data_IF_473357252262
#
_entry.id   IF_473357252262
#
_cell.length_a   1.000
_cell.length_b   1.000
_cell.length_c   1.000
_cell.angle_alpha   90.00
_cell.angle_beta   90.00
_cell.angle_gamma   90.00
#
_symmetry.space_group_name_H-M   'P 1'
#
loop_
_entity.id
_entity.type
_entity.pdbx_description
1 polymer ?
#
# COMPACT_ATOMS: atom_id res chain seq x y z
N UNK A 1 -14.10 48.27 -19.86
CA UNK A 1 -14.00 48.38 -18.62
C UNK A 1 -12.82 46.90 -18.68
N UNK A 2 -11.98 47.04 -18.63
CA UNK A 2 -10.88 45.82 -18.78
C UNK A 2 -10.75 45.43 -17.52
N UNK A 3 -11.05 44.02 -17.02
CA UNK A 3 -11.23 43.35 -15.71
C UNK A 3 -9.42 42.84 -15.79
N UNK A 4 -8.98 42.89 -15.19
CA UNK A 4 -7.49 42.31 -15.04
C UNK A 4 -7.67 41.01 -13.96
N UNK A 5 -7.52 40.33 -14.85
CA UNK A 5 -7.47 39.00 -13.81
C UNK A 5 -5.81 38.78 -13.37
N UNK A 6 -6.32 38.52 -12.07
CA UNK A 6 -4.85 38.25 -11.23
C UNK A 6 -4.36 36.83 -11.25
N UNK A 7 -3.21 36.35 -11.57
CA UNK A 7 -2.68 34.81 -11.58
C UNK A 7 -2.88 34.60 -10.64
N UNK A 8 -3.68 32.95 -10.86
CA UNK A 8 -3.64 32.38 -9.13
C UNK A 8 -2.27 31.85 -8.80
N UNK A 9 -2.15 32.02 -7.39
CA UNK A 9 -0.81 32.12 -6.79
C UNK A 9 -0.35 30.19 -7.32
N UNK A 10 0.73 29.72 -7.12
CA UNK A 10 1.02 28.92 -7.45
C UNK A 10 1.09 27.66 -6.57
N UNK A 11 0.23 26.26 -7.51
CA UNK A 11 -0.16 24.94 -6.53
C UNK A 11 0.91 24.43 -5.10
N UNK A 12 0.70 24.41 -3.96
CA UNK A 12 1.78 23.46 -3.16
C UNK A 12 1.65 22.44 -3.82
N UNK A 13 2.99 21.50 -3.13
CA UNK A 13 3.41 20.18 -3.69
C UNK A 13 2.38 19.32 -3.42
N UNK A 14 1.66 19.12 -2.24
CA UNK A 14 -0.03 18.80 -1.69
C UNK A 14 -0.40 18.73 -2.35
N UNK A 15 -0.79 19.97 -3.01
CA UNK A 15 -2.43 19.97 -3.94
C UNK A 15 -2.06 19.26 -5.02
N UNK A 16 -0.93 19.71 -6.01
CA UNK A 16 -0.59 18.69 -6.83
C UNK A 16 -0.47 17.03 -6.92
N UNK A 17 -0.27 16.46 -5.09
CA UNK A 17 -0.70 15.37 -4.75
C UNK A 17 -1.99 15.12 -5.03
N UNK A 18 -2.90 15.48 -4.54
CA UNK A 18 -4.50 15.10 -4.36
C UNK A 18 -4.83 15.26 -6.01
N UNK A 19 -4.73 16.52 -6.56
CA UNK A 19 -5.31 16.52 -7.44
C UNK A 19 -6.89 17.38 -7.21
N UNK A 20 -7.09 18.35 -7.82
CA UNK A 20 -8.10 19.08 -7.46
C UNK A 20 -9.06 18.28 -7.98
N UNK A 21 -9.62 17.37 -7.14
CA UNK A 21 -11.11 16.31 -6.78
C UNK A 21 -12.19 16.61 -7.94
N UNK A 22 -12.90 15.96 -8.79
CA UNK A 22 -13.55 16.24 -9.43
C UNK A 22 -15.10 16.04 -8.55
N UNK A 23 -15.42 17.59 -8.54
CA UNK A 23 -17.08 18.22 -7.76
C UNK A 23 -17.86 16.63 -8.60
N UNK A 24 -18.54 15.88 -8.54
CA UNK A 24 -19.69 14.82 -8.89
C UNK A 24 -19.39 13.16 -8.73
N UNK A 25 -19.97 12.74 -8.00
CA UNK A 25 -20.20 11.57 -8.31
C UNK A 25 -19.10 10.55 -7.16
N UNK A 26 -19.32 10.68 -5.94
CA UNK A 26 -17.89 9.39 -5.13
C UNK A 26 -18.92 8.29 -5.53
N UNK A 27 -18.69 7.62 -6.28
CA UNK A 27 -19.03 6.07 -6.40
C UNK A 27 -17.75 5.53 -5.20
N UNK A 28 -17.97 4.82 -4.09
CA UNK A 28 -17.60 4.70 -3.02
C UNK A 28 -17.68 3.10 -3.93
N UNK A 29 -16.26 2.51 -3.98
CA UNK A 29 -15.82 1.47 -4.31
C UNK A 29 -15.92 1.04 -3.07
N UNK A 30 -16.86 0.12 -2.58
CA UNK A 30 -17.79 -0.56 -1.60
C UNK A 30 -16.16 -1.84 -1.62
N UNK A 31 -15.59 -1.09 -0.40
CA UNK A 31 -14.01 -2.27 0.24
C UNK A 31 -14.97 -3.31 1.02
N UNK A 32 -15.81 -3.85 0.45
CA UNK A 32 -16.34 -5.01 1.53
C UNK A 32 -15.39 -6.01 1.87
N UNK A 33 -14.96 -5.79 2.71
CA UNK A 33 -14.14 -7.02 4.02
C UNK A 33 -13.05 -6.60 4.77
N UNK A 34 -12.41 -5.11 4.53
CA UNK A 34 -11.30 -5.15 5.85
C UNK A 34 -12.08 -4.67 7.15
N UNK A 35 -11.80 -6.31 7.93
CA UNK A 35 -11.65 -6.55 9.16
C UNK A 35 -11.08 -5.22 9.76
N UNK A 36 -11.00 -4.54 10.23
CA UNK A 36 -10.36 -3.66 11.17
C UNK A 36 -10.12 -4.30 12.39
N UNK A 37 -9.08 -5.01 12.21
CA UNK A 37 -8.73 -5.89 13.58
C UNK A 37 -7.45 -5.19 13.90
N UNK A 38 -7.76 -4.17 15.60
CA UNK A 38 -6.77 -3.89 16.45
C UNK A 38 -5.74 -3.16 15.48
N UNK A 39 -6.36 -1.26 15.23
CA UNK A 39 -5.24 -0.42 15.07
C UNK A 39 -3.94 -0.66 15.97
N UNK A 40 -2.98 -0.97 14.89
CA UNK A 40 -1.87 -0.64 15.79
C UNK A 40 -1.63 1.10 16.29
N UNK A 41 -1.50 1.30 17.51
CA UNK A 41 -1.45 2.42 18.04
C UNK A 41 -0.24 2.44 18.44
N UNK A 42 0.76 3.04 18.71
CA UNK A 42 1.97 3.83 18.92
C UNK A 42 2.16 4.38 20.50
N UNK A 43 2.77 4.29 21.08
CA UNK A 43 3.37 4.61 22.81
C UNK A 43 4.42 5.49 23.07
N UNK A 44 4.71 5.90 23.95
CA UNK A 44 5.64 6.61 24.30
C UNK A 44 7.05 6.20 23.98
N UNK A 45 7.75 6.32 23.47
CA UNK A 45 9.49 6.06 22.97
C UNK A 45 9.11 4.97 22.06
N UNK A 46 7.76 4.78 21.06
CA UNK A 46 7.91 3.91 19.93
C UNK A 46 8.48 4.44 18.64
N UNK A 47 8.65 5.79 18.93
CA UNK A 47 9.31 6.98 17.60
C UNK A 47 10.12 7.69 18.28
N UNK A 48 11.83 7.64 17.91
CA UNK A 48 12.76 8.68 18.36
C UNK A 48 13.14 9.24 17.66
N UNK A 49 12.98 10.72 16.68
CA UNK A 49 13.27 11.35 16.14
C UNK A 49 14.82 12.20 16.65
N UNK A 50 15.46 12.40 15.94
CA UNK A 50 16.81 13.04 15.96
C UNK A 50 17.36 13.49 14.80
N UNK A 51 18.46 14.11 15.06
CA UNK A 51 19.19 14.41 13.35
C UNK A 51 20.70 14.10 13.94
N UNK A 52 21.30 13.15 12.98
CA UNK A 52 23.22 13.29 13.13
C UNK A 52 23.47 13.89 11.51
N UNK A 53 24.40 14.21 11.84
CA UNK A 53 25.41 14.76 10.97
C UNK A 53 24.35 15.70 10.02
N UNK A 54 23.22 16.45 10.50
CA UNK A 54 22.20 17.37 9.62
C UNK A 54 21.24 16.47 8.71
N UNK A 55 21.44 15.15 9.02
CA UNK A 55 20.26 14.20 8.40
C UNK A 55 19.34 13.49 9.58
N UNK A 56 18.08 14.17 9.42
CA UNK A 56 16.97 13.85 10.06
C UNK A 56 17.02 11.65 10.10
N UNK A 57 17.00 11.23 11.57
CA UNK A 57 16.69 9.94 12.13
C UNK A 57 15.75 9.90 12.32
N UNK A 58 15.02 8.42 11.88
CA UNK A 58 13.51 8.70 12.64
C UNK A 58 14.11 6.70 13.15
N UNK A 59 14.10 6.58 14.62
CA UNK A 59 13.95 4.83 15.04
C UNK A 59 12.83 4.69 15.39
N UNK A 60 12.86 3.43 15.10
CA UNK A 60 11.54 2.54 15.65
C UNK A 60 11.36 1.49 16.96
N UNK A 61 10.74 1.63 18.10
CA UNK A 61 11.11 0.72 18.82
C UNK A 61 11.33 -0.96 18.34
N UNK A 62 11.46 -1.77 19.13
CA UNK A 62 11.79 -3.34 18.66
C UNK A 62 10.23 -3.83 18.79
N UNK A 63 9.18 -3.10 19.28
CA UNK A 63 7.94 -3.29 19.30
C UNK A 63 7.26 -3.39 18.34
N UNK A 64 7.34 -1.74 17.89
CA UNK A 64 6.97 -1.40 15.96
C UNK A 64 7.61 -2.33 15.29
N UNK A 65 9.05 -2.63 15.20
CA UNK A 65 9.27 -3.62 13.97
C UNK A 65 8.54 -5.20 14.14
N UNK A 66 8.83 -5.14 15.35
CA UNK A 66 7.89 -6.76 15.36
C UNK A 66 6.76 -7.14 15.04
N UNK A 67 5.73 -5.83 14.82
CA UNK A 67 4.12 -5.33 14.33
C UNK A 67 4.46 -5.26 12.76
N UNK A 68 5.47 -4.89 12.38
CA UNK A 68 5.92 -4.62 10.98
C UNK A 68 6.24 -5.45 10.26
N UNK A 69 6.87 -6.58 11.03
CA UNK A 69 7.44 -8.14 10.28
C UNK A 69 6.24 -8.60 10.17
N UNK A 70 5.56 -8.93 11.45
CA UNK A 70 4.57 -10.07 11.27
C UNK A 70 3.26 -9.61 10.17
N UNK A 71 2.95 -8.40 10.10
CA UNK A 71 2.49 -7.69 8.88
C UNK A 71 2.97 -8.12 7.38
N UNK A 72 4.33 -8.32 7.67
CA UNK A 72 5.17 -8.59 6.62
C UNK A 72 4.93 -10.12 6.53
N UNK A 73 5.27 -11.04 7.69
CA UNK A 73 5.12 -12.35 7.09
C UNK A 73 3.81 -13.56 6.26
N UNK A 74 2.72 -12.31 5.75
CA UNK A 74 1.68 -13.00 4.70
C UNK A 74 1.64 -12.32 3.36
N UNK A 75 3.13 -11.64 3.25
CA UNK A 75 3.63 -11.24 1.99
C UNK A 75 4.20 -12.30 1.10
N UNK A 76 3.69 -12.29 -0.02
CA UNK A 76 4.68 -13.24 -0.98
C UNK A 76 5.04 -12.02 -1.87
N UNK A 77 6.15 -12.71 -2.75
CA UNK A 77 7.07 -12.18 -3.93
C UNK A 77 6.49 -13.27 -5.14
N UNK A 78 6.23 -12.35 -6.26
CA UNK A 78 5.52 -13.03 -7.32
C UNK A 78 6.88 -12.65 -8.18
N UNK A 79 7.34 -13.09 -9.22
CA UNK A 79 8.31 -12.70 -10.37
C UNK A 79 7.41 -13.38 -11.61
N UNK A 80 7.27 -12.25 -12.78
CA UNK A 80 6.69 -12.72 -13.60
C UNK A 80 7.88 -12.90 -14.23
N UNK A 81 7.93 -13.85 -15.18
CA UNK A 81 8.99 -14.93 -16.26
C UNK A 81 8.35 -14.81 -17.93
N UNK A 82 8.92 -13.67 -19.00
CA UNK A 82 8.85 -13.90 -20.10
C UNK A 82 8.05 -12.17 -20.21
N UNK A 83 7.08 -12.80 -20.90
CA UNK A 83 6.04 -11.84 -21.38
C UNK A 83 5.50 -10.85 -19.68
N UNK A 84 5.56 -9.61 -20.30
CA UNK A 84 5.03 -9.08 -19.35
C UNK A 84 3.12 -9.12 -19.30
N UNK A 85 2.35 -9.55 -18.32
CA UNK A 85 0.88 -9.33 -18.68
C UNK A 85 0.17 -8.42 -17.58
N UNK A 86 -1.19 -7.67 -18.15
CA UNK A 86 -1.50 -6.60 -17.41
C UNK A 86 -2.21 -6.98 -16.10
N UNK A 87 -2.16 -6.23 -15.12
CA UNK A 87 -2.18 -6.28 -13.43
C UNK A 87 -3.29 -7.38 -13.16
N UNK A 88 -4.84 -7.17 -13.73
CA UNK A 88 -6.09 -7.71 -14.10
C UNK A 88 -5.93 -9.29 -14.37
N UNK A 89 -4.99 -9.50 -15.35
CA UNK A 89 -4.82 -10.93 -15.83
C UNK A 89 -3.97 -11.83 -14.93
N UNK A 90 -2.92 -11.11 -14.09
CA UNK A 90 -2.29 -11.46 -13.21
C UNK A 90 -2.88 -12.05 -12.31
N UNK A 91 -3.79 -10.82 -11.40
CA UNK A 91 -4.66 -11.34 -9.94
C UNK A 91 -5.66 -12.65 -10.33
N UNK A 92 -6.45 -12.48 -11.39
CA UNK A 92 -7.13 -13.60 -11.91
C UNK A 92 -6.51 -14.81 -12.13
N UNK A 93 -5.24 -15.20 -12.85
CA UNK A 93 -4.42 -15.98 -12.48
C UNK A 93 -3.70 -16.53 -11.39
N UNK A 94 -3.45 -15.97 -10.63
CA UNK A 94 -3.01 -16.36 -9.24
C UNK A 94 -4.12 -16.97 -8.39
N UNK A 95 -5.39 -15.79 -8.25
CA UNK A 95 -6.40 -16.87 -7.65
C UNK A 95 -6.80 -18.06 -8.64
N UNK A 96 -7.12 -18.37 -9.24
CA UNK A 96 -7.27 -19.51 -10.15
C UNK A 96 -6.25 -20.90 -9.83
N UNK A 97 -5.12 -20.37 -9.62
CA UNK A 97 -4.00 -21.64 -8.96
C UNK A 97 -4.09 -21.92 -7.49
N UNK A 98 -3.65 -20.50 -7.12
CA UNK A 98 -3.73 -20.59 -5.73
C UNK A 98 -5.41 -21.68 -4.75
N UNK A 99 -6.01 -20.61 -5.61
CA UNK A 99 -7.51 -20.78 -5.31
C UNK A 99 -8.03 -20.64 -3.60
N UNK A 100 -7.11 -19.05 -2.94
CA UNK A 100 -7.27 -18.79 -1.66
C UNK A 100 -8.19 -18.49 -1.35
N UNK A 101 -9.03 -18.78 -0.02
CA UNK A 101 -10.12 -18.85 0.74
C UNK A 101 -10.34 -17.26 1.07
N UNK A 102 -9.94 -16.10 0.74
CA UNK A 102 -10.30 -14.70 0.74
C UNK A 102 -9.46 -14.07 -0.30
N UNK A 103 -10.02 -12.91 -0.87
CA UNK A 103 -9.40 -12.12 -1.26
C UNK A 103 -7.81 -12.04 -1.13
N UNK A 104 -7.08 -11.54 -1.97
CA UNK A 104 -5.79 -11.19 -1.45
C UNK A 104 -5.25 -9.89 -2.37
N UNK A 105 -4.34 -8.90 -1.50
CA UNK A 105 -4.29 -7.58 -2.14
C UNK A 105 -2.54 -7.67 -2.70
N UNK A 106 -2.20 -7.69 -4.38
CA UNK A 106 -1.78 -7.35 -5.37
C UNK A 106 -1.05 -6.24 -5.29
N UNK A 107 0.64 -5.68 -5.22
CA UNK A 107 0.75 -4.58 -5.60
C UNK A 107 2.14 -4.86 -6.72
N UNK A 108 1.87 -3.93 -7.42
CA UNK A 108 3.59 -3.88 -8.79
C UNK A 108 4.43 -3.06 -7.37
N UNK A 109 5.43 -3.87 -8.03
CA UNK A 109 7.17 -3.05 -7.35
C UNK A 109 8.43 -2.82 -8.44
N UNK A 110 7.81 -3.15 -9.74
CA UNK A 110 8.07 -2.70 -10.56
C UNK A 110 9.04 -3.87 -11.26
N UNK A 111 9.58 -3.57 -12.55
CA UNK A 111 10.46 -4.51 -13.51
C UNK A 111 9.78 -5.92 -13.46
N UNK A 112 8.08 -6.35 -13.21
CA UNK A 112 8.09 -7.55 -13.64
C UNK A 112 7.51 -8.42 -12.27
N UNK A 113 8.01 -7.41 -10.64
CA UNK A 113 7.53 -7.82 -9.69
C UNK A 113 6.84 -7.27 -9.09
N UNK A 114 6.08 -8.08 -8.05
CA UNK A 114 4.62 -8.16 -7.58
C UNK A 114 4.45 -8.59 -6.15
N UNK A 115 4.08 -7.76 -4.67
CA UNK A 115 3.94 -8.78 -3.82
C UNK A 115 2.67 -8.80 -3.46
N UNK A 116 2.02 -9.92 -3.02
CA UNK A 116 0.80 -10.74 -2.85
C UNK A 116 0.73 -10.81 -1.50
N UNK A 117 -0.37 -9.40 -0.90
CA UNK A 117 -0.45 -9.86 0.64
C UNK A 117 -1.84 -10.89 1.01
N UNK A 118 -1.81 -11.30 1.66
CA UNK A 118 -2.93 -12.68 2.03
C UNK A 118 -3.38 -12.32 3.12
N UNK A 119 -4.63 -12.83 3.23
CA UNK A 119 -5.28 -12.08 4.63
C UNK A 119 -5.23 -13.29 5.75
N UNK A 120 -4.93 -14.06 4.99
CA UNK A 120 -5.03 -15.59 6.31
C UNK A 120 -3.78 -16.09 5.95
N UNK A 121 -3.05 -17.21 6.96
CA UNK A 121 -1.85 -17.51 7.33
C UNK A 121 -2.27 -19.26 6.53
N UNK A 122 -2.81 -19.72 6.39
CA UNK A 122 -3.31 -21.11 5.35
C UNK A 122 -2.98 -20.23 3.86
N UNK A 123 -4.00 -19.68 3.57
CA UNK A 123 -3.69 -19.35 2.12
C UNK A 123 -2.24 -18.90 1.70
N UNK A 124 -1.19 -18.33 2.60
CA UNK A 124 -0.39 -17.84 2.66
C UNK A 124 1.00 -19.46 2.20
N UNK A 125 0.71 -20.08 3.46
CA UNK A 125 1.64 -21.34 3.70
C UNK A 125 0.95 -22.35 2.53
N UNK A 126 -0.33 -22.47 1.96
CA UNK A 126 -0.50 -23.28 0.87
C UNK A 126 0.10 -22.61 -0.70
N UNK A 127 0.96 -21.49 -0.67
CA UNK A 127 1.85 -20.92 -2.02
C UNK A 127 2.91 -22.06 -1.90
N UNK A 128 3.53 -22.60 -1.05
CA UNK A 128 4.38 -23.01 -0.82
C UNK A 128 4.86 -24.51 -0.58
N UNK A 129 3.35 -25.07 -0.32
CA UNK A 129 2.97 -26.45 -0.25
C UNK A 129 3.30 -27.13 -1.57
#
# INVERSE_FOLDING_TARGET
>A
MVVDLVPDPPLSLKERLVGKGPIGSRREIAITGVKVEDDFNFVEGDITRSIVNGIPLIDFSERVLHFLLQEIGIITMIKLLGQNIGYTFLQNRVSNIERPSMSFQLMDIENGYFLAKFHNNNDFEKMFS
#
